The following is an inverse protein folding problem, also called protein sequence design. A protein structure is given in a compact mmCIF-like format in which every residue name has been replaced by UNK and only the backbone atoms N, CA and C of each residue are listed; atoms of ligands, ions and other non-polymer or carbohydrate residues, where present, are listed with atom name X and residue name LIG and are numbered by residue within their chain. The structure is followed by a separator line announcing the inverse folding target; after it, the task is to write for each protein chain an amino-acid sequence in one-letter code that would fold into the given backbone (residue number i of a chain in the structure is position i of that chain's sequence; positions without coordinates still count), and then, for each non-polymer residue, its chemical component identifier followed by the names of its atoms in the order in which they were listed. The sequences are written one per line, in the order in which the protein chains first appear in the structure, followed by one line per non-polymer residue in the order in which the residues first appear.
data_IF_024932743628
#
_entry.id   IF_024932743628
#
_cell.length_a   1.000
_cell.length_b   1.000
_cell.length_c   1.000
_cell.angle_alpha   90.00
_cell.angle_beta   90.00
_cell.angle_gamma   90.00
#
_symmetry.space_group_name_H-M   'P 1'
#
loop_
_entity.id
_entity.type
_entity.pdbx_description
1 polymer ?
#
# COMPACT_ATOMS: atom_id res chain seq x y z
N UNK A 1 0.33 44.83 6.97
CA UNK A 1 -0.52 44.13 6.91
C UNK A 1 -0.02 42.71 6.77
N UNK A 2 0.50 42.18 7.82
CA UNK A 2 1.87 40.62 8.47
C UNK A 2 0.25 39.59 8.76
N UNK A 3 0.71 38.76 7.67
CA UNK A 3 -0.28 37.32 7.59
C UNK A 3 1.06 36.50 9.03
N UNK A 4 0.14 36.10 9.98
CA UNK A 4 0.76 35.50 10.68
C UNK A 4 0.08 34.16 10.34
N UNK A 5 0.80 33.52 10.03
CA UNK A 5 1.17 31.53 9.91
C UNK A 5 1.43 31.28 11.13
N UNK A 6 0.88 30.64 11.84
CA UNK A 6 1.10 29.79 13.27
C UNK A 6 -0.61 28.64 13.29
N UNK A 7 0.18 27.41 12.68
CA UNK A 7 -0.86 26.50 12.65
C UNK A 7 -0.23 25.30 13.13
N UNK A 8 -0.95 23.89 13.74
CA UNK A 8 -0.07 23.02 14.50
C UNK A 8 0.40 22.09 13.70
N UNK A 9 0.80 22.31 12.31
CA UNK A 9 1.55 20.66 11.67
C UNK A 9 3.12 21.21 11.97
N UNK A 10 4.03 22.24 12.52
CA UNK A 10 5.17 21.69 12.78
C UNK A 10 5.61 21.03 14.29
N UNK A 11 4.86 20.68 14.77
CA UNK A 11 4.68 19.84 15.79
C UNK A 11 4.78 18.15 15.69
N UNK A 12 4.21 17.94 14.59
CA UNK A 12 3.98 16.46 13.82
C UNK A 12 5.28 15.34 13.63
N UNK A 13 5.79 16.95 12.60
CA UNK A 13 7.38 16.54 12.65
C UNK A 13 8.33 16.39 13.05
N UNK A 14 8.39 17.01 14.42
CA UNK A 14 9.76 16.54 14.90
C UNK A 14 9.42 15.13 15.92
N UNK A 15 7.73 14.50 16.14
CA UNK A 15 7.85 13.61 16.87
C UNK A 15 8.06 12.44 16.15
N UNK A 16 8.18 12.50 14.76
CA UNK A 16 8.74 10.97 14.04
C UNK A 16 10.04 10.72 14.04
N UNK A 17 10.69 11.46 13.98
CA UNK A 17 11.84 11.52 13.93
C UNK A 17 12.75 10.94 15.29
N UNK A 18 12.39 10.05 16.07
CA UNK A 18 12.96 9.89 17.34
C UNK A 18 12.32 8.28 17.49
N UNK A 19 10.86 8.16 16.92
CA UNK A 19 11.10 6.51 16.98
C UNK A 19 11.68 5.49 15.72
N UNK A 20 12.43 6.01 14.54
CA UNK A 20 12.70 5.83 13.54
C UNK A 20 14.35 5.55 14.09
N UNK A 21 14.86 5.51 14.89
CA UNK A 21 16.54 5.10 14.99
C UNK A 21 16.68 4.31 16.35
N UNK A 22 15.75 3.47 16.68
CA UNK A 22 15.80 2.98 18.16
C UNK A 22 15.30 1.21 17.13
N UNK A 23 15.06 1.25 16.13
CA UNK A 23 14.73 0.16 15.42
C UNK A 23 16.01 -0.65 14.46
N UNK A 24 16.71 0.28 14.00
CA UNK A 24 17.82 0.01 13.11
C UNK A 24 18.77 -0.75 13.80
N UNK A 25 18.65 -1.07 15.15
CA UNK A 25 19.41 -1.60 15.79
C UNK A 25 19.19 -3.55 16.29
N UNK A 26 18.28 -3.91 15.51
CA UNK A 26 17.88 -5.42 16.22
C UNK A 26 18.70 -6.52 15.37
N UNK A 27 19.56 -6.15 14.42
CA UNK A 27 19.69 -7.14 13.19
C UNK A 27 21.22 -7.67 13.48
N UNK A 28 21.95 -7.51 14.12
CA UNK A 28 23.48 -7.99 14.31
C UNK A 28 24.10 -7.86 15.94
N UNK A 29 24.14 -9.24 16.26
CA UNK A 29 24.73 -9.34 17.52
C UNK A 29 24.29 -8.71 18.81
N UNK A 30 24.12 -9.87 19.56
CA UNK A 30 23.95 -9.38 20.90
C UNK A 30 23.97 -9.27 21.64
N UNK A 31 22.55 -9.45 22.85
CA UNK A 31 21.78 -8.61 23.83
C UNK A 31 23.26 -7.91 24.92
N UNK A 32 23.85 -6.78 24.81
CA UNK A 32 24.53 -5.91 26.44
C UNK A 32 23.13 -5.00 26.85
N UNK A 33 23.99 -4.52 28.36
CA UNK A 33 23.07 -4.33 29.08
C UNK A 33 23.60 -2.97 29.06
N UNK A 34 24.58 -2.41 28.30
CA UNK A 34 24.87 -1.06 27.95
C UNK A 34 23.52 -0.62 27.20
N UNK A 35 23.44 -1.45 25.74
CA UNK A 35 22.53 -0.91 24.86
C UNK A 35 20.96 -0.28 25.51
N UNK A 36 20.29 -1.02 26.59
CA UNK A 36 19.31 -0.87 27.30
C UNK A 36 19.51 0.88 28.03
N UNK A 37 20.60 0.89 28.60
CA UNK A 37 19.99 2.15 29.52
C UNK A 37 20.69 3.39 28.10
N UNK A 38 20.74 3.64 26.90
CA UNK A 38 20.32 4.32 26.08
C UNK A 38 19.09 4.36 25.74
N UNK A 39 18.61 3.05 25.24
CA UNK A 39 17.11 2.68 25.21
C UNK A 39 15.85 3.86 26.33
N UNK A 40 16.55 3.69 27.48
CA UNK A 40 15.03 3.64 28.57
C UNK A 40 16.00 5.40 28.75
N UNK A 41 16.82 6.19 28.43
CA UNK A 41 16.89 7.99 28.64
C UNK A 41 16.24 8.19 28.00
N UNK A 42 15.83 7.78 26.41
CA UNK A 42 14.76 8.97 25.66
C UNK A 42 13.59 9.23 26.05
N UNK A 43 12.94 8.12 26.22
CA UNK A 43 11.58 7.91 26.83
C UNK A 43 10.82 8.93 28.19
N UNK A 44 12.14 8.72 29.42
CA UNK A 44 12.18 9.95 30.39
C UNK A 44 12.36 11.10 29.88
N UNK A 45 13.05 11.76 28.66
CA UNK A 45 13.44 13.07 28.66
C UNK A 45 12.11 13.85 28.03
N UNK A 46 10.65 12.89 27.16
CA UNK A 46 10.13 12.87 25.97
C UNK A 46 8.87 13.34 27.43
N UNK A 47 8.72 12.44 28.38
CA UNK A 47 7.78 12.68 29.45
C UNK A 47 7.94 13.86 30.64
N UNK A 48 9.42 14.08 30.87
CA UNK A 48 9.94 15.32 31.68
C UNK A 48 9.74 16.75 30.82
N UNK A 49 9.88 16.61 29.29
CA UNK A 49 9.39 18.05 28.67
C UNK A 49 7.93 18.25 28.82
N UNK A 50 7.00 16.85 28.33
CA UNK A 50 5.57 17.22 28.83
C UNK A 50 5.26 17.21 30.01
N UNK A 51 5.96 17.33 31.00
CA UNK A 51 5.29 18.12 32.69
C UNK A 51 5.55 18.93 32.79
N UNK A 52 7.37 19.59 32.13
CA UNK A 52 7.47 21.09 32.49
C UNK A 52 7.01 22.15 31.79
N UNK A 53 6.24 21.44 30.93
CA UNK A 53 5.28 22.40 29.81
C UNK A 53 4.23 22.98 29.82
N UNK A 54 3.51 22.99 31.44
CA UNK A 54 2.39 23.44 32.14
C UNK A 54 1.33 23.37 30.95
N UNK A 55 1.08 22.16 30.10
CA UNK A 55 -0.29 22.17 29.84
C UNK A 55 -1.34 21.31 29.80
N UNK A 56 -1.51 21.82 31.22
CA UNK A 56 -2.95 21.15 32.26
C UNK A 56 -4.05 21.14 31.05
N UNK A 57 -4.16 19.37 30.67
CA UNK A 57 -5.63 19.33 29.70
C UNK A 57 -6.78 19.61 30.95
N UNK A 58 -6.87 20.92 31.42
CA UNK A 58 -8.23 21.31 31.74
C UNK A 58 -9.67 21.20 31.25
N UNK A 59 -10.30 20.80 31.47
CA UNK A 59 -11.60 19.89 31.29
C UNK A 59 -12.33 21.98 30.73
N UNK A 60 -12.34 22.19 29.53
CA UNK A 60 -13.36 23.49 29.49
C UNK A 60 -15.06 22.80 30.15
N UNK A 61 -15.03 23.90 30.98
CA UNK A 61 -16.45 24.12 31.56
C UNK A 61 -17.93 23.73 30.07
N UNK A 62 -18.43 23.16 29.98
CA UNK A 62 -19.80 23.15 29.48
C UNK A 62 -20.43 24.74 29.60
N UNK A 63 -20.36 25.65 27.67
CA UNK A 63 -20.75 26.74 27.67
C UNK A 63 -22.47 26.03 27.77
N UNK A 64 -23.19 26.82 28.68
CA UNK A 64 -24.78 26.91 28.81
C UNK A 64 -25.91 26.57 27.22
N UNK A 65 -25.76 25.50 26.90
CA UNK A 65 -27.04 24.81 25.92
C UNK A 65 -27.90 25.18 26.04
N UNK A 66 -28.06 26.56 24.63
CA UNK A 66 -29.41 27.05 24.26
C UNK A 66 -30.42 26.31 24.24
N UNK A 67 -31.64 25.69 24.79
CA UNK A 67 -32.43 24.59 24.30
C UNK A 67 -33.11 25.01 23.00
N UNK A 68 -32.68 24.19 22.01
CA UNK A 68 -32.85 23.37 20.85
C UNK A 68 -33.93 22.61 20.85
N UNK A 69 -35.14 23.49 20.77
CA UNK A 69 -36.59 22.54 20.35
C UNK A 69 -36.22 21.63 19.22
N UNK A 70 -36.78 20.38 19.43
CA UNK A 70 -36.58 19.69 17.99
C UNK A 70 -37.39 19.91 17.12
N UNK A 71 -37.54 20.12 15.52
CA UNK A 71 -38.17 20.64 15.05
C UNK A 71 -38.75 19.19 14.47
N UNK A 72 -40.21 18.89 14.20
CA UNK A 72 -40.56 17.86 13.99
C UNK A 72 -40.51 17.31 13.04
N UNK A 73 -39.08 16.66 12.76
CA UNK A 73 -38.82 15.91 11.99
C UNK A 73 -39.50 14.34 11.12
N UNK A 74 -39.94 14.90 9.89
CA UNK A 74 -40.84 13.76 9.53
C UNK A 74 -39.67 13.05 8.80
N UNK A 75 -38.60 12.24 9.38
CA UNK A 75 -37.85 11.38 9.01
C UNK A 75 -38.34 10.26 9.40
N UNK A 76 -38.67 9.45 8.61
CA UNK A 76 -38.76 7.74 8.53
C UNK A 76 -37.92 7.11 9.83
N UNK A 77 -37.95 6.52 10.79
CA UNK A 77 -37.11 5.43 11.49
C UNK A 77 -36.00 5.21 10.94
N UNK A 78 -34.88 5.44 11.07
CA UNK A 78 -33.70 4.61 10.89
C UNK A 78 -33.35 3.77 11.58
N UNK A 79 -33.69 2.49 11.46
CA UNK A 79 -33.79 1.29 11.64
C UNK A 79 -32.31 1.19 12.33
N UNK A 80 -31.95 0.40 13.51
CA UNK A 80 -30.95 -0.37 14.13
C UNK A 80 -29.71 -0.43 13.00
N UNK A 81 -28.73 0.50 13.03
CA UNK A 81 -27.55 0.48 12.26
C UNK A 81 -26.75 -0.78 13.18
N UNK A 82 -26.54 -2.16 12.01
CA UNK A 82 -26.37 -3.24 12.03
C UNK A 82 -24.69 -3.41 12.03
N UNK A 83 -24.08 -2.45 13.03
CA UNK A 83 -22.83 -2.66 13.27
C UNK A 83 -22.20 -3.91 12.95
N UNK A 84 -22.54 -5.29 13.17
CA UNK A 84 -21.99 -6.72 13.04
C UNK A 84 -21.56 -6.75 11.33
N UNK A 85 -22.55 -6.36 10.48
CA UNK A 85 -22.58 -6.06 9.42
C UNK A 85 -21.58 -5.64 9.17
N UNK A 86 -20.70 -4.58 9.40
CA UNK A 86 -19.67 -3.46 9.39
C UNK A 86 -18.39 -3.73 9.61
N UNK A 87 -18.17 -5.03 10.82
CA UNK A 87 -17.54 -5.17 10.96
C UNK A 87 -17.03 -6.67 10.38
N UNK A 88 -17.99 -6.97 9.88
CA UNK A 88 -17.78 -8.37 8.72
C UNK A 88 -16.98 -7.65 8.00
N UNK A 89 -17.56 -6.81 6.63
CA UNK A 89 -17.32 -6.00 5.75
C UNK A 89 -15.83 -5.25 5.63
N UNK A 90 -15.30 -4.72 7.23
CA UNK A 90 -14.25 -4.06 7.54
C UNK A 90 -12.99 -5.40 7.53
N UNK A 91 -13.56 -6.84 8.22
CA UNK A 91 -12.69 -7.60 8.30
C UNK A 91 -12.58 -8.41 7.15
N UNK A 92 -13.25 -8.61 6.12
CA UNK A 92 -12.72 -9.08 4.65
C UNK A 92 -12.09 -7.89 3.77
N UNK A 93 -12.36 -7.06 4.31
CA UNK A 93 -11.26 -6.19 3.58
C UNK A 93 -9.88 -6.12 3.67
N UNK A 94 -9.50 -6.41 5.05
CA UNK A 94 -8.38 -6.31 5.32
C UNK A 94 -7.89 -7.79 5.14
N UNK A 95 -8.59 -9.18 5.04
CA UNK A 95 -8.05 -10.26 4.58
C UNK A 95 -7.66 -9.94 3.03
N UNK A 96 -8.42 -9.24 1.86
CA UNK A 96 -7.94 -9.21 1.30
C UNK A 96 -6.44 -8.09 0.38
N UNK A 97 -6.74 -7.20 1.57
CA UNK A 97 -5.21 -6.51 2.03
C UNK A 97 -4.24 -7.31 2.10
N UNK A 98 -4.46 -8.10 3.22
CA UNK A 98 -3.02 -9.11 3.55
C UNK A 98 -2.61 -9.91 2.56
N UNK A 99 -3.93 -10.62 1.85
CA UNK A 99 -3.54 -11.49 0.94
C UNK A 99 -2.46 -10.83 -0.32
N UNK A 100 -3.06 -9.41 -0.45
CA UNK A 100 -2.42 -8.53 -1.78
C UNK A 100 -0.99 -8.40 -1.32
N UNK A 101 -0.97 -8.28 -0.16
CA UNK A 101 0.62 -8.38 0.21
C UNK A 101 1.27 -9.67 -0.05
N UNK A 102 0.59 -10.59 0.67
CA UNK A 102 1.30 -11.97 1.02
C UNK A 102 1.21 -12.36 -0.72
N UNK A 103 0.83 -12.15 -1.58
CA UNK A 103 0.98 -12.91 -3.46
C UNK A 103 1.94 -11.53 -4.01
N UNK A 104 2.03 -10.79 -3.77
CA UNK A 104 2.91 -9.52 -4.00
C UNK A 104 4.31 -10.43 -3.70
N UNK A 105 5.11 -10.63 -2.24
CA UNK A 105 5.52 -10.80 -2.30
C UNK A 105 6.02 -12.44 -2.56
N UNK A 106 5.07 -13.28 -3.01
CA UNK A 106 5.48 -14.32 -3.75
C UNK A 106 6.07 -14.54 -5.21
N UNK A 107 5.00 -13.18 -5.59
CA UNK A 107 5.25 -12.78 -7.56
C UNK A 107 7.15 -12.60 -7.22
N UNK A 108 7.18 -11.64 -6.54
CA UNK A 108 8.89 -10.93 -6.12
C UNK A 108 9.97 -12.22 -5.70
N UNK A 109 9.62 -13.36 -5.34
CA UNK A 109 10.47 -14.08 -5.50
C UNK A 109 10.59 -15.02 -6.43
N UNK A 110 9.24 -15.38 -6.91
CA UNK A 110 8.83 -16.23 -8.26
C UNK A 110 10.14 -15.49 -9.13
N UNK A 111 10.00 -14.30 -9.88
CA UNK A 111 10.99 -13.57 -10.54
C UNK A 111 12.70 -13.64 -10.29
N UNK A 112 12.50 -13.89 -8.84
CA UNK A 112 14.19 -14.25 -8.93
C UNK A 112 14.35 -15.88 -8.30
N UNK A 113 13.65 -16.33 -9.08
CA UNK A 113 14.00 -17.88 -8.64
C UNK A 113 14.54 -18.28 -9.58
N UNK A 114 16.25 -18.66 -9.60
CA UNK A 114 16.68 -19.10 -10.71
C UNK A 114 16.26 -21.10 -10.66
N UNK A 115 16.42 -21.70 -9.66
CA UNK A 115 15.63 -23.00 -9.68
C UNK A 115 14.33 -23.59 -10.52
N UNK A 116 14.17 -23.85 -11.68
CA UNK A 116 13.27 -24.31 -12.38
C UNK A 116 11.89 -25.12 -10.98
N UNK A 117 12.75 -25.66 -9.74
CA UNK A 117 11.61 -26.67 -9.30
C UNK A 117 11.00 -25.87 -8.66
N UNK A 118 11.35 -24.90 -8.53
CA UNK A 118 11.17 -23.94 -7.32
C UNK A 118 9.71 -23.34 -8.13
N UNK A 119 10.60 -22.45 -9.64
CA UNK A 119 9.61 -21.94 -10.56
C UNK A 119 8.38 -22.51 -10.86
N UNK A 120 8.06 -23.86 -10.76
CA UNK A 120 7.00 -24.82 -10.75
C UNK A 120 6.48 -25.06 -9.91
N UNK A 121 6.97 -25.43 -8.51
CA UNK A 121 6.26 -25.18 -7.31
C UNK A 121 5.46 -24.11 -6.79
N UNK A 122 6.22 -22.95 -7.35
CA UNK A 122 5.06 -20.95 -6.92
C UNK A 122 4.38 -21.16 -8.17
N UNK A 123 4.17 -21.33 -9.18
CA UNK A 123 3.18 -20.93 -10.14
C UNK A 123 2.22 -22.86 -9.77
N UNK A 124 2.37 -23.95 -9.68
CA UNK A 124 1.29 -24.84 -8.89
C UNK A 124 0.68 -24.35 -7.49
N UNK A 125 1.53 -23.27 -6.63
CA UNK A 125 0.72 -22.42 -5.56
C UNK A 125 -0.19 -21.64 -6.05
N UNK A 126 0.12 -20.66 -7.16
CA UNK A 126 -0.30 -19.52 -7.20
C UNK A 126 -2.00 -20.29 -7.80
N UNK A 127 -1.73 -20.97 -8.48
CA UNK A 127 -2.89 -21.69 -9.89
C UNK A 127 -4.04 -22.67 -8.59
N UNK A 128 -3.16 -22.79 -7.25
CA UNK A 128 -4.32 -23.39 -6.19
C UNK A 128 -4.91 -22.42 -5.37
N UNK A 129 -4.49 -20.79 -5.44
CA UNK A 129 -5.10 -20.27 -4.76
C UNK A 129 -5.39 -18.36 -5.51
N UNK A 130 -5.87 -18.99 -6.92
CA UNK A 130 -6.45 -18.40 -7.53
C UNK A 130 -5.34 -17.13 -8.67
N UNK A 131 -4.39 -17.02 -8.59
CA UNK A 131 -3.26 -16.43 -9.11
C UNK A 131 -2.74 -17.05 -10.39
N UNK A 132 -3.50 -16.03 -11.68
CA UNK A 132 -2.92 -16.09 -12.65
C UNK A 132 -1.92 -15.35 -13.52
N UNK A 133 -0.71 -16.43 -14.06
CA UNK A 133 0.43 -15.48 -15.32
C UNK A 133 -0.44 -14.65 -16.30
N UNK A 134 -0.30 -13.60 -17.16
CA UNK A 134 -0.66 -13.39 -17.90
C UNK A 134 0.35 -13.37 -19.38
N UNK A 135 0.46 -13.93 -20.34
CA UNK A 135 1.20 -13.94 -21.08
C UNK A 135 0.97 -13.10 -22.24
N UNK A 136 1.35 -12.04 -22.99
CA UNK A 136 0.20 -11.31 -23.65
C UNK A 136 1.06 -11.56 -25.13
N UNK A 137 1.80 -12.50 -25.46
CA UNK A 137 2.44 -12.64 -26.94
C UNK A 137 1.52 -12.91 -27.48
N UNK A 138 1.91 -11.80 -29.09
CA UNK A 138 1.40 -12.22 -30.28
C UNK A 138 -0.40 -11.63 -30.40
N UNK A 139 -0.87 -11.22 -29.03
CA UNK A 139 -1.84 -10.13 -29.19
C UNK A 139 -1.29 -9.24 -29.45
N UNK A 140 -2.72 -7.41 -29.70
CA UNK A 140 -2.73 -6.52 -30.18
C UNK A 140 -2.38 -5.58 -28.82
N UNK A 141 -1.12 -5.06 -29.40
CA UNK A 141 -0.56 -4.00 -27.88
C UNK A 141 -2.32 -3.05 -27.45
N UNK A 142 -2.27 -2.51 -26.57
CA UNK A 142 -3.10 -2.26 -25.77
C UNK A 142 -2.52 -1.33 -24.45
N UNK A 143 -2.16 -0.36 -24.32
CA UNK A 143 -2.01 0.54 -23.17
C UNK A 143 -2.76 0.51 -21.84
N UNK A 144 -3.98 0.40 -21.91
CA UNK A 144 -5.24 -0.11 -20.93
C UNK A 144 -4.76 -1.34 -19.95
N UNK A 145 -4.24 -2.00 -20.46
CA UNK A 145 -3.52 -3.37 -19.99
C UNK A 145 -2.43 -4.26 -20.14
N UNK A 146 -1.30 -3.38 -21.26
CA UNK A 146 -0.10 -3.74 -21.45
C UNK A 146 0.80 -2.68 -21.29
N UNK A 147 1.79 -2.86 -20.21
CA UNK A 147 2.58 -1.97 -20.48
C UNK A 147 4.18 -2.17 -21.23
N UNK A 148 4.62 -0.77 -22.27
CA UNK A 148 5.28 -1.81 -23.54
C UNK A 148 6.90 -1.09 -22.85
N UNK A 149 7.19 -2.19 -22.43
CA UNK A 149 9.22 -1.84 -22.11
C UNK A 149 9.85 -1.91 -23.24
N UNK A 150 9.38 -2.07 -24.95
CA UNK A 150 10.42 -2.18 -25.56
C UNK A 150 9.54 -2.40 -26.65
N UNK A 151 10.57 -1.43 -28.18
CA UNK A 151 9.95 -1.82 -29.22
C UNK A 151 10.56 -2.36 -30.39
N UNK A 152 10.38 -2.90 -31.35
CA UNK A 152 11.30 -3.62 -32.26
C UNK A 152 10.95 -3.65 -33.48
N UNK A 153 11.41 -3.74 -34.83
CA UNK A 153 10.93 -3.42 -35.98
C UNK A 153 9.94 -4.50 -36.48
N UNK A 154 9.06 -3.62 -36.90
CA UNK A 154 8.16 -4.85 -37.83
C UNK A 154 9.10 -5.69 -39.41
N UNK A 155 8.73 -6.87 -39.40
CA UNK A 155 9.12 -7.18 -40.66
C UNK A 155 8.59 -7.30 -41.89
N UNK A 156 6.95 -7.09 -41.28
CA UNK A 156 5.52 -6.89 -41.90
C UNK A 156 4.65 -5.67 -41.63
N UNK A 157 4.08 -5.15 -42.39
CA UNK A 157 2.83 -4.15 -41.96
C UNK A 157 1.96 -5.14 -41.08
N UNK A 158 1.58 -5.90 -41.06
CA UNK A 158 0.80 -6.89 -40.34
C UNK A 158 0.91 -7.13 -39.01
N UNK A 159 2.30 -7.18 -38.58
CA UNK A 159 2.56 -7.32 -37.33
C UNK A 159 2.95 -5.43 -36.29
N UNK A 160 2.35 -4.66 -37.23
CA UNK A 160 2.64 -3.33 -36.59
C UNK A 160 1.54 -3.18 -35.36
N UNK A 161 1.91 -3.26 -34.26
CA UNK A 161 1.07 -2.82 -33.18
C UNK A 161 1.12 -4.62 -32.15
N UNK A 162 1.54 -5.01 -32.82
CA UNK A 162 1.47 -6.92 -32.70
C UNK A 162 2.17 -6.79 -30.96
N UNK A 163 2.29 -7.32 -30.33
CA UNK A 163 2.88 -8.09 -29.02
C UNK A 163 3.96 -8.90 -29.34
N UNK A 164 5.30 -8.89 -29.66
CA UNK A 164 6.08 -9.43 -30.30
C UNK A 164 6.84 -10.52 -28.88
N UNK A 165 6.38 -9.95 -27.66
CA UNK A 165 7.20 -10.82 -27.00
C UNK A 165 6.61 -10.20 -25.54
N UNK A 166 6.21 -11.17 -24.36
CA UNK A 166 5.99 -10.40 -23.27
C UNK A 166 7.49 -10.77 -22.18
N UNK A 167 7.58 -9.65 -21.96
CA UNK A 167 9.43 -9.44 -21.57
C UNK A 167 8.95 -10.07 -20.23
N UNK A 168 8.31 -9.76 -18.94
CA UNK A 168 7.78 -9.78 -17.65
C UNK A 168 6.26 -9.91 -18.07
N UNK A 169 5.72 -11.22 -17.01
CA UNK A 169 4.52 -11.93 -17.39
C UNK A 169 4.06 -10.86 -16.41
N UNK A 170 2.50 -10.47 -16.58
CA UNK A 170 1.54 -9.91 -15.91
C UNK A 170 0.97 -11.17 -14.58
N UNK A 171 0.07 -10.62 -13.70
CA UNK A 171 -0.40 -11.30 -12.42
C UNK A 171 -1.89 -10.51 -11.94
N UNK A 172 -3.21 -11.65 -12.43
CA UNK A 172 -4.06 -11.86 -11.69
C UNK A 172 -4.44 -12.25 -10.63
N UNK A 173 -4.66 -11.85 -9.41
CA UNK A 173 -5.25 -12.62 -8.19
C UNK A 173 -6.98 -12.42 -8.51
N UNK A 174 -7.64 -13.33 -8.55
CA UNK A 174 -8.86 -13.76 -8.74
C UNK A 174 -9.80 -12.84 -9.31
N UNK A 175 -9.40 -12.52 -10.82
CA UNK A 175 -10.00 -10.79 -11.79
C UNK A 175 -9.16 -9.68 -10.99
N UNK A 176 -8.90 -9.43 -9.93
CA UNK A 176 -7.99 -8.22 -9.93
C UNK A 176 -6.67 -8.39 -10.25
N UNK A 177 -6.56 -7.22 -11.43
CA UNK A 177 -4.96 -7.12 -11.34
C UNK A 177 -4.15 -6.41 -11.12
N UNK A 178 -2.85 -7.66 -10.38
CA UNK A 178 -1.63 -6.89 -9.81
C UNK A 178 -0.70 -6.48 -10.40
N UNK A 179 -0.37 -6.89 -11.25
CA UNK A 179 0.44 -5.89 -12.34
C UNK A 179 0.70 -6.46 -14.06
N UNK A 180 0.55 -5.14 -14.75
CA UNK A 180 0.68 -5.39 -15.99
C UNK A 180 1.64 -6.07 -16.49
N UNK A 181 1.37 -7.08 -18.08
CA UNK A 181 2.59 -7.65 -18.22
C UNK A 181 3.32 -6.50 -19.32
N UNK A 182 4.68 -6.77 -18.93
CA UNK A 182 5.54 -5.64 -19.90
C UNK A 182 5.98 -6.40 -21.17
N UNK A 183 5.76 -5.28 -22.07
CA UNK A 183 6.30 -6.58 -23.40
C UNK A 183 6.83 -5.24 -24.21
N UNK A 184 6.95 -6.49 -25.01
CA UNK A 184 7.86 -6.45 -26.82
C UNK A 184 6.81 -6.09 -27.74
N UNK A 185 6.77 -4.29 -28.55
CA UNK A 185 5.80 -4.36 -29.27
C UNK A 185 6.43 -4.24 -30.68
N UNK A 186 5.79 -4.57 -31.48
CA UNK A 186 6.75 -4.84 -33.13
C UNK A 186 5.71 -3.00 -32.98
N UNK A 187 6.86 -2.34 -33.84
CA UNK A 187 6.00 -1.50 -34.73
C UNK A 187 6.64 -1.02 -36.34
N UNK A 188 5.82 -0.65 -36.94
CA UNK A 188 6.55 -0.41 -38.46
C UNK A 188 7.66 0.71 -38.54
N UNK A 189 8.18 0.62 -39.61
CA UNK A 189 9.13 1.59 -39.99
C UNK A 189 8.78 3.05 -40.25
N UNK A 190 8.74 4.23 -39.68
CA UNK A 190 8.36 5.19 -40.49
C UNK A 190 8.97 5.74 -41.48
N UNK A 191 8.73 5.45 -42.81
CA UNK A 191 9.81 5.94 -44.28
C UNK A 191 9.51 7.49 -43.42
N UNK A 192 10.56 7.88 -43.38
CA UNK A 192 11.26 9.70 -43.52
C UNK A 192 11.14 10.06 -45.07
#
# INVERSE_FOLDING_TARGET
MTNRLGGPLVGALAGLAAAGLGAVFLTVDGFDARTLAIGAGSVLVTAVVAALAGRSITSAAPAAAVPFAPAPGTGGASGPIPVGQLADGARSAQNSADRTVLVEACIWMRDRATSPALAQHLDGAFTKVGVAQVDATGQRFDPAVHEAGSVIAASTPAEDGIIARTETPGYIDRGRLLRHPIVTVFRGQVRA
#
